data_IF_306059535432
#
_entry.id   IF_306059535432
#
_cell.length_a   1.000
_cell.length_b   1.000
_cell.length_c   1.000
_cell.angle_alpha   90.00
_cell.angle_beta   90.00
_cell.angle_gamma   90.00
#
_symmetry.space_group_name_H-M   'P 1'
#
loop_
_entity.id
_entity.type
_entity.pdbx_description
1 polymer ?
#
# COMPACT_ATOMS: atom_id res chain seq x y z
N UNK A 1 -9.91 13.67 16.55
CA UNK A 1 -10.70 13.82 15.40
C UNK A 1 -10.14 13.05 14.59
N UNK A 2 -11.38 12.34 13.53
CA UNK A 2 -10.73 11.22 12.84
C UNK A 2 -9.87 11.88 11.80
N UNK A 3 -8.88 11.98 10.97
CA UNK A 3 -8.39 12.54 9.88
C UNK A 3 -7.64 11.46 8.81
N UNK A 4 -8.28 11.53 7.41
CA UNK A 4 -7.46 10.86 6.53
C UNK A 4 -6.59 11.14 5.60
N UNK A 5 -5.99 10.54 4.75
CA UNK A 5 -5.07 11.33 3.92
C UNK A 5 -5.20 10.54 2.37
N UNK A 6 -5.32 11.66 1.57
CA UNK A 6 -4.87 10.51 0.22
C UNK A 6 -3.24 11.05 -0.11
N UNK A 7 -2.91 10.33 -1.22
CA UNK A 7 -1.07 10.47 -1.04
C UNK A 7 -1.38 10.31 -3.08
N UNK A 8 -1.53 11.33 -3.90
CA UNK A 8 -1.50 11.44 -5.04
C UNK A 8 -0.03 11.75 -5.55
N UNK A 9 0.54 10.81 -6.38
CA UNK A 9 1.68 10.89 -7.65
C UNK A 9 1.10 12.74 -8.43
N UNK A 10 2.18 13.46 -8.78
CA UNK A 10 2.15 14.40 -9.91
C UNK A 10 3.13 13.71 -10.43
N UNK A 11 2.82 13.66 -12.13
CA UNK A 11 4.06 13.34 -12.72
C UNK A 11 3.88 14.18 -13.92
N UNK A 12 5.18 15.31 -13.98
CA UNK A 12 5.39 15.95 -15.28
C UNK A 12 3.70 16.91 -15.40
N UNK A 13 3.67 17.68 -14.29
CA UNK A 13 2.12 18.30 -14.02
C UNK A 13 0.39 17.79 -14.13
N UNK A 14 0.60 16.55 -14.06
CA UNK A 14 -0.58 15.40 -14.29
C UNK A 14 -0.69 14.87 -12.65
N UNK A 15 -2.06 14.90 -12.22
CA UNK A 15 -1.94 13.84 -10.97
C UNK A 15 -2.96 12.80 -12.03
N UNK A 16 -1.87 11.87 -11.19
CA UNK A 16 -2.52 10.66 -11.61
C UNK A 16 -3.30 9.70 -10.98
N UNK A 17 -4.21 8.72 -11.33
CA UNK A 17 -5.38 7.97 -10.68
C UNK A 17 -6.17 9.21 -10.03
N UNK A 18 -6.35 10.00 -10.36
CA UNK A 18 -7.57 11.25 -9.72
C UNK A 18 -9.11 10.67 -9.40
N UNK A 19 -9.43 9.99 -10.02
CA UNK A 19 -10.88 9.33 -9.99
C UNK A 19 -11.06 8.41 -8.58
N UNK A 20 -9.50 7.38 -8.58
CA UNK A 20 -9.96 6.61 -7.82
C UNK A 20 -9.76 6.93 -6.37
N UNK A 21 -8.53 8.02 -6.42
CA UNK A 21 -8.34 8.88 -4.91
C UNK A 21 -10.04 9.68 -4.55
N UNK A 22 -10.19 10.11 -5.24
CA UNK A 22 -11.93 10.68 -5.15
C UNK A 22 -12.49 9.59 -4.74
N UNK A 23 -12.80 8.67 -5.45
CA UNK A 23 -13.74 7.50 -4.76
C UNK A 23 -12.98 7.13 -3.74
N UNK A 24 -12.39 6.92 -3.23
CA UNK A 24 -11.79 6.48 -1.96
C UNK A 24 -11.81 7.26 -0.43
N UNK A 25 -11.96 8.79 -1.48
CA UNK A 25 -12.01 9.55 -0.30
C UNK A 25 -13.46 10.08 0.10
N UNK A 26 -14.60 10.07 -0.67
CA UNK A 26 -15.65 10.13 -0.92
C UNK A 26 -16.43 8.63 0.21
N UNK A 27 -15.78 7.49 -0.01
CA UNK A 27 -16.69 6.15 0.34
C UNK A 27 -15.91 6.36 2.15
N UNK A 28 -14.26 6.72 2.01
CA UNK A 28 -13.98 6.91 3.32
C UNK A 28 -15.25 8.07 4.50
N UNK A 29 -15.19 9.00 3.59
CA UNK A 29 -16.23 10.43 4.12
C UNK A 29 -17.60 9.83 4.20
N UNK A 30 -18.21 9.36 3.46
CA UNK A 30 -19.54 7.93 3.78
C UNK A 30 -19.41 7.41 4.78
N UNK A 31 -18.38 6.34 4.83
CA UNK A 31 -18.83 5.32 6.23
C UNK A 31 -18.59 6.16 7.23
N UNK A 32 -17.29 6.94 7.97
CA UNK A 32 -17.27 7.86 8.75
C UNK A 32 -18.63 8.75 8.99
N UNK A 33 -19.07 9.86 8.37
CA UNK A 33 -19.58 10.81 8.53
C UNK A 33 -20.75 10.58 7.13
N UNK A 34 -21.95 9.67 7.52
CA UNK A 34 -22.81 9.81 6.60
C UNK A 34 -23.54 10.70 6.19
N UNK A 35 -24.03 11.10 4.84
CA UNK A 35 -24.79 12.07 4.46
C UNK A 35 -24.22 13.88 4.16
N UNK A 36 -22.58 13.57 4.17
CA UNK A 36 -21.81 14.56 4.20
C UNK A 36 -21.24 14.64 2.59
N UNK A 37 -21.22 15.75 1.85
CA UNK A 37 -21.51 16.06 0.64
C UNK A 37 -19.92 15.75 -0.02
N UNK A 38 -20.23 14.95 -1.60
CA UNK A 38 -18.65 14.65 -1.90
C UNK A 38 -17.88 15.41 -2.76
N UNK A 39 -17.08 15.41 -2.32
CA UNK A 39 -15.31 16.50 -2.43
C UNK A 39 -15.34 15.96 -4.16
N UNK A 40 -15.24 16.98 -4.66
CA UNK A 40 -14.25 16.87 -6.33
C UNK A 40 -12.78 17.34 -5.71
N UNK A 41 -11.94 16.21 -5.66
CA UNK A 41 -10.32 16.33 -5.90
C UNK A 41 -9.43 17.58 -6.35
N UNK A 42 -9.94 17.83 -8.08
CA UNK A 42 -9.57 18.92 -8.96
C UNK A 42 -9.54 19.98 -8.14
N UNK A 43 -11.08 20.10 -7.42
CA UNK A 43 -11.19 21.24 -6.84
C UNK A 43 -10.01 22.28 -5.78
N UNK A 44 -9.49 21.53 -5.57
CA UNK A 44 -8.43 21.42 -4.73
C UNK A 44 -7.18 21.40 -4.46
N UNK A 45 -6.63 20.85 -5.78
CA UNK A 45 -5.34 20.72 -6.95
C UNK A 45 -4.75 22.55 -6.52
N UNK A 46 -3.64 22.47 -5.88
CA UNK A 46 -2.43 23.59 -5.83
C UNK A 46 -1.80 23.76 -7.56
N UNK A 47 -1.67 24.55 -7.87
CA UNK A 47 -0.53 24.52 -8.85
C UNK A 47 0.46 23.69 -8.97
N UNK A 48 0.59 22.67 -10.12
CA UNK A 48 1.57 21.38 -9.49
C UNK A 48 3.08 21.69 -10.62
N UNK A 49 4.26 21.50 -10.38
CA UNK A 49 5.20 21.49 -10.84
C UNK A 49 4.97 20.39 -12.35
N UNK A 50 5.88 21.04 -13.46
CA UNK A 50 5.80 20.61 -14.67
C UNK A 50 6.56 20.28 -14.99
N UNK A 51 7.59 19.65 -14.11
CA UNK A 51 8.75 18.59 -13.91
C UNK A 51 8.81 17.88 -12.65
N UNK A 52 9.29 16.45 -12.91
CA UNK A 52 10.06 15.83 -11.84
C UNK A 52 8.54 14.73 -11.59
N UNK A 53 8.84 14.37 -10.14
CA UNK A 53 7.70 13.39 -9.70
C UNK A 53 7.65 14.35 -8.41
N UNK A 54 6.44 14.52 -8.23
CA UNK A 54 6.11 15.11 -6.63
C UNK A 54 4.80 14.42 -5.96
N UNK A 55 4.89 14.53 -4.47
CA UNK A 55 3.89 13.72 -3.56
C UNK A 55 2.72 14.58 -2.77
N UNK A 56 1.51 14.89 -3.76
CA UNK A 56 0.44 15.68 -3.27
C UNK A 56 -0.04 14.94 -2.21
N UNK A 57 -0.19 15.57 -1.09
CA UNK A 57 -0.63 14.77 -0.02
C UNK A 57 -2.01 15.74 0.64
N UNK A 58 -3.09 15.37 0.67
CA UNK A 58 -4.37 15.75 1.15
C UNK A 58 -5.14 15.29 2.11
N UNK A 59 -4.86 16.17 3.62
CA UNK A 59 -5.79 15.78 4.67
C UNK A 59 -7.19 16.20 4.65
N UNK A 60 -7.88 15.33 5.45
CA UNK A 60 -9.55 15.13 5.32
C UNK A 60 -9.87 14.90 6.47
N UNK A 61 -10.70 15.43 6.70
CA UNK A 61 -12.23 15.15 8.23
C UNK A 61 -13.64 15.53 7.62
N UNK A 62 -14.22 14.88 8.47
CA UNK A 62 -15.95 16.14 8.75
C UNK A 62 -16.07 16.71 7.90
N UNK A 63 -15.55 17.78 8.54
CA UNK A 63 -15.39 19.47 7.08
C UNK A 63 -15.46 19.33 5.97
N UNK A 64 -14.29 18.45 5.84
CA UNK A 64 -14.18 18.31 4.08
C UNK A 64 -12.38 18.43 4.40
N UNK A 65 -11.71 19.11 3.26
CA UNK A 65 -9.82 19.52 3.11
C UNK A 65 -9.59 19.89 3.97
N UNK A 66 -8.67 19.35 5.12
CA UNK A 66 -8.00 20.46 6.03
C UNK A 66 -6.72 20.78 5.56
N UNK A 67 -5.61 20.02 5.33
CA UNK A 67 -4.13 20.65 4.72
C UNK A 67 -3.88 19.98 3.19
N UNK A 68 -3.52 20.79 2.40
CA UNK A 68 -3.22 20.24 0.83
C UNK A 68 -1.47 20.40 0.93
N UNK A 69 -0.34 20.10 0.95
CA UNK A 69 0.50 19.87 0.46
C UNK A 69 1.61 19.06 -0.63
N UNK A 70 2.53 19.77 -1.12
CA UNK A 70 3.38 19.23 -2.84
C UNK A 70 4.45 19.52 -2.46
N UNK A 71 4.84 18.36 -2.31
CA UNK A 71 6.67 17.81 -2.08
C UNK A 71 7.44 17.04 -2.98
N UNK A 72 8.85 17.82 -3.04
CA UNK A 72 9.13 16.11 -4.70
C UNK A 72 9.22 15.31 -4.05
N UNK A 73 9.29 14.06 -4.55
CA UNK A 73 9.45 12.87 -3.80
C UNK A 73 10.63 12.12 -4.86
N UNK A 74 10.90 11.13 -3.99
CA UNK A 74 12.26 10.04 -4.33
C UNK A 74 11.63 9.23 -3.78
N UNK A 75 11.62 7.79 -4.66
CA UNK A 75 11.33 6.69 -4.47
C UNK A 75 12.64 5.75 -3.78
N UNK A 76 12.24 5.22 -2.56
CA UNK A 76 12.92 4.74 -1.33
C UNK A 76 12.91 3.17 -2.07
N UNK A 77 14.59 2.63 -2.26
CA UNK A 77 14.49 1.34 -2.82
C UNK A 77 14.07 0.84 -1.96
N UNK A 78 13.42 -0.82 -2.06
CA UNK A 78 13.29 -1.76 -0.83
C UNK A 78 13.83 -3.07 -1.71
N UNK A 79 14.85 -4.01 -1.25
CA UNK A 79 15.15 -4.90 -1.38
C UNK A 79 15.12 -5.94 -0.78
N UNK A 80 14.74 -5.87 0.31
CA UNK A 80 14.02 -6.99 1.23
C UNK A 80 13.32 -6.75 2.02
N UNK A 81 12.21 -7.79 2.52
CA UNK A 81 10.86 -7.58 3.17
C UNK A 81 11.10 -8.50 4.36
N UNK A 82 10.57 -8.76 5.58
CA UNK A 82 10.37 -9.33 6.87
C UNK A 82 9.00 -9.13 6.95
N UNK A 83 8.55 -10.93 6.94
CA UNK A 83 7.39 -11.51 7.34
C UNK A 83 6.81 -11.12 8.90
N UNK A 84 6.02 -10.55 9.10
CA UNK A 84 5.41 -10.01 10.31
C UNK A 84 4.49 -10.73 10.35
N UNK A 85 3.61 -11.45 11.75
CA UNK A 85 2.62 -11.74 11.62
C UNK A 85 1.98 -10.37 12.54
N UNK A 86 0.37 -10.05 12.30
CA UNK A 86 -0.41 -9.56 13.06
C UNK A 86 -1.53 -9.52 12.81
N UNK A 87 -2.20 -10.87 13.65
CA UNK A 87 -3.63 -10.78 12.89
C UNK A 87 -4.54 -9.64 13.62
N UNK A 88 -4.38 -9.40 14.34
CA UNK A 88 -5.48 -7.97 14.67
C UNK A 88 -5.40 -6.84 14.18
N UNK A 89 -4.71 -6.90 13.57
CA UNK A 89 -3.95 -5.08 12.50
C UNK A 89 -5.44 -4.69 11.62
N UNK A 90 -5.66 -3.83 12.15
CA UNK A 90 -6.72 -2.65 11.00
C UNK A 90 -6.26 -1.52 11.00
N UNK A 91 -6.31 -1.45 9.10
CA UNK A 91 -6.04 -0.48 8.80
C UNK A 91 -6.76 -0.08 7.23
N UNK A 92 -7.88 -0.75 7.31
CA UNK A 92 -8.94 -0.32 6.29
C UNK A 92 -8.87 0.87 5.73
N UNK A 93 -8.65 1.96 6.33
CA UNK A 93 -8.86 3.10 5.99
C UNK A 93 -7.69 4.03 6.03
N UNK A 94 -6.93 4.93 4.88
CA UNK A 94 -5.84 6.00 4.84
C UNK A 94 -5.96 6.32 5.73
N UNK A 95 -5.88 6.52 7.47
CA UNK A 95 -5.83 7.04 8.86
C UNK A 95 -4.20 7.97 8.40
N UNK A 96 -4.51 9.11 9.39
CA UNK A 96 -3.22 10.01 9.60
C UNK A 96 -2.34 9.36 10.98
N UNK A 97 -3.24 8.74 11.63
CA UNK A 97 -2.52 7.81 12.41
C UNK A 97 -1.94 6.25 12.19
N UNK A 98 -0.65 5.88 12.22
CA UNK A 98 0.14 4.96 11.57
C UNK A 98 0.99 4.62 12.80
N UNK A 99 0.29 4.77 14.04
CA UNK A 99 0.85 3.81 14.89
C UNK A 99 1.42 2.59 14.91
N UNK A 100 0.03 2.05 14.98
CA UNK A 100 0.22 0.42 14.62
C UNK A 100 1.21 -0.14 13.26
N UNK A 101 0.95 0.65 12.32
CA UNK A 101 1.77 -0.10 11.24
C UNK A 101 3.42 0.59 11.53
N UNK A 102 3.81 1.39 12.15
CA UNK A 102 4.87 2.38 12.46
C UNK A 102 5.35 1.16 13.76
N UNK A 103 5.01 0.51 14.73
CA UNK A 103 5.36 -0.65 15.93
C UNK A 103 5.34 -1.73 14.86
N UNK A 104 4.62 -2.31 13.74
CA UNK A 104 5.12 -3.06 12.58
C UNK A 104 6.46 -3.03 12.43
N UNK A 105 6.64 -1.60 11.59
CA UNK A 105 7.70 -1.67 10.98
C UNK A 105 9.37 -1.58 11.68
N UNK A 106 9.22 -1.36 12.89
CA UNK A 106 9.84 -1.39 13.84
C UNK A 106 10.19 -2.72 13.77
N UNK A 107 9.88 -3.98 13.61
CA UNK A 107 10.40 -4.89 13.74
C UNK A 107 10.71 -5.76 12.44
N UNK A 108 11.13 -4.77 11.68
CA UNK A 108 11.99 -5.23 10.21
C UNK A 108 13.31 -5.89 10.36
N UNK A 109 13.96 -5.61 11.21
CA UNK A 109 15.27 -6.00 11.83
C UNK A 109 15.99 -5.28 10.50
N UNK A 110 17.29 -6.22 10.40
CA UNK A 110 18.16 -5.71 8.94
C UNK A 110 17.21 -5.68 7.79
N UNK A 111 16.24 -5.86 7.31
CA UNK A 111 15.24 -5.64 5.89
C UNK A 111 15.14 -4.92 5.82
N UNK A 112 14.77 -4.02 4.33
CA UNK A 112 14.28 -2.95 4.24
C UNK A 112 12.85 -2.11 4.93
N UNK A 113 11.86 -3.00 4.60
CA UNK A 113 10.60 -2.78 5.03
C UNK A 113 10.09 -4.41 5.56
N UNK A 114 8.54 -4.21 5.80
CA UNK A 114 7.90 -5.64 6.47
C UNK A 114 7.12 -6.05 5.16
N UNK A 115 6.30 -7.34 5.31
CA UNK A 115 5.31 -7.84 5.02
C UNK A 115 4.51 -8.35 6.12
N UNK A 116 3.47 -7.69 5.65
CA UNK A 116 1.91 -7.69 6.93
C UNK A 116 1.32 -9.28 6.30
N UNK A 117 1.91 -10.14 7.46
CA UNK A 117 0.96 -11.82 7.60
C UNK A 117 -0.44 -11.61 8.37
N UNK A 118 -1.58 -11.49 8.07
CA UNK A 118 -2.75 -11.76 8.68
C UNK A 118 -3.72 -13.27 8.84
N UNK A 119 -3.34 -13.93 9.95
CA UNK A 119 -4.30 -15.17 9.44
C UNK A 119 -3.20 -16.28 8.55
N UNK A 120 -1.91 -16.26 8.72
CA UNK A 120 -1.77 -17.40 7.58
C UNK A 120 -1.50 -16.54 6.11
N UNK A 121 -2.33 -15.28 5.77
CA UNK A 121 -2.35 -14.69 4.79
C UNK A 121 -1.46 -13.63 4.29
N UNK A 122 -0.57 -13.28 3.21
CA UNK A 122 -0.48 -11.86 3.19
C UNK A 122 -1.01 -11.13 2.68
N UNK A 123 -0.66 -9.73 3.58
CA UNK A 123 -1.37 -8.72 3.00
C UNK A 123 -0.84 -7.64 2.54
N UNK A 124 -0.15 -6.43 3.22
CA UNK A 124 0.26 -5.26 2.75
C UNK A 124 1.80 -5.24 3.12
N UNK A 125 2.90 -4.19 2.80
CA UNK A 125 3.91 -3.68 3.34
C UNK A 125 3.67 -2.45 4.73
N UNK A 126 4.52 -1.91 4.99
CA UNK A 126 4.32 -0.65 5.50
C UNK A 126 3.58 0.48 4.81
N UNK A 127 3.50 0.50 3.53
CA UNK A 127 3.38 1.16 2.68
C UNK A 127 2.65 1.18 1.45
N UNK A 128 2.62 0.00 0.80
CA UNK A 128 2.83 -0.32 -0.20
C UNK A 128 1.70 -2.08 -0.06
N UNK A 129 0.81 -1.98 -1.32
CA UNK A 129 0.36 -3.24 -1.79
C UNK A 129 1.29 -4.23 -2.36
N UNK A 130 1.07 -5.26 -2.58
CA UNK A 130 2.32 -5.85 -2.78
C UNK A 130 1.13 -7.03 -4.26
N UNK A 131 2.03 -7.59 -5.69
CA UNK A 131 1.76 -8.56 -6.30
C UNK A 131 2.68 -9.72 -6.39
N UNK A 132 2.53 -10.89 -7.06
CA UNK A 132 3.43 -11.93 -6.73
C UNK A 132 3.14 -12.28 -8.24
N UNK A 133 4.18 -12.65 -8.33
CA UNK A 133 3.88 -13.62 -10.07
C UNK A 133 4.26 -15.10 -10.36
N UNK A 134 3.60 -15.89 -10.50
CA UNK A 134 3.47 -17.82 -10.69
C UNK A 134 4.01 -18.14 -12.18
N UNK A 135 5.12 -16.78 -12.85
CA UNK A 135 5.56 -17.35 -14.11
C UNK A 135 4.39 -17.21 -15.03
N UNK A 136 3.58 -16.68 -15.21
CA UNK A 136 2.12 -16.40 -15.89
C UNK A 136 1.69 -15.39 -15.67
N UNK A 137 1.29 -15.17 -14.55
CA UNK A 137 0.10 -14.23 -13.86
C UNK A 137 0.47 -13.48 -12.82
N UNK A 138 0.13 -11.98 -12.64
CA UNK A 138 0.45 -11.44 -11.31
C UNK A 138 -0.79 -11.78 -10.28
N UNK A 139 -0.79 -11.98 -9.27
CA UNK A 139 -1.67 -11.92 -8.52
C UNK A 139 -1.33 -11.00 -6.91
N UNK A 140 -2.09 -10.37 -6.79
CA UNK A 140 -2.30 -9.43 -5.42
C UNK A 140 -3.28 -9.97 -4.05
N UNK A 141 -2.81 -9.93 -3.10
CA UNK A 141 -4.07 -10.56 -1.62
C UNK A 141 -5.19 -10.27 -2.08
N UNK A 142 -6.23 -11.20 -1.95
CA UNK A 142 -7.41 -10.59 -1.91
C UNK A 142 -8.06 -9.87 -0.57
N UNK A 143 -7.28 -9.74 0.53
CA UNK A 143 -7.82 -9.20 1.05
C UNK A 143 -6.72 -8.47 1.79
N UNK A 144 -6.37 -7.00 1.38
CA UNK A 144 -5.12 -6.53 1.50
C UNK A 144 -5.44 -5.49 3.16
N UNK A 145 -4.45 -4.83 3.32
CA UNK A 145 -4.67 -4.02 4.80
C UNK A 145 -5.79 -3.18 4.13
N UNK A 146 -5.42 -2.22 3.33
CA UNK A 146 -5.41 -0.88 2.41
C UNK A 146 -5.73 -1.10 1.02
N UNK A 147 -7.12 -1.06 0.67
CA UNK A 147 -7.59 -1.17 -0.58
C UNK A 147 -7.16 0.19 -1.26
N UNK A 148 -5.73 0.09 -1.88
CA UNK A 148 -5.15 0.85 -2.93
C UNK A 148 -5.91 1.32 -3.93
N UNK A 149 -5.21 2.57 -4.52
CA UNK A 149 -5.76 3.27 -5.27
C UNK A 149 -5.06 2.48 -6.85
N UNK A 150 -3.78 2.82 -6.77
CA UNK A 150 -3.00 1.56 -8.04
C UNK A 150 -3.34 0.07 -8.27
N UNK A 151 -4.06 -0.84 -7.16
CA UNK A 151 -4.25 -1.82 -6.99
C UNK A 151 -5.37 -2.12 -7.75
N UNK A 152 -6.70 -1.29 -7.28
CA UNK A 152 -7.70 -0.57 -8.39
C UNK A 152 -7.90 -0.27 -9.99
N UNK A 153 -7.35 0.77 -9.82
CA UNK A 153 -6.47 0.44 -10.93
C UNK A 153 -5.92 -0.39 -12.09
N UNK A 154 -4.90 -1.63 -11.26
CA UNK A 154 -4.61 -2.47 -12.26
C UNK A 154 -5.41 -3.39 -11.56
N UNK A 155 -6.39 -4.01 -11.55
CA UNK A 155 -7.01 -4.92 -11.21
C UNK A 155 -8.37 -4.22 -12.51
N UNK A 156 -9.11 -3.50 -12.58
CA UNK A 156 -10.36 -2.59 -13.74
C UNK A 156 -8.79 -2.67 -15.09
N UNK A 157 -7.71 -3.19 -14.99
CA UNK A 157 -7.01 -3.49 -16.06
C UNK A 157 -6.60 -4.05 -16.37
N UNK A 158 -7.41 -5.27 -15.72
CA UNK A 158 -6.93 -6.46 -15.82
C UNK A 158 -5.45 -7.60 -15.34
N UNK A 159 -4.41 -6.01 -15.21
CA UNK A 159 -2.98 -6.70 -14.88
C UNK A 159 -2.90 -7.35 -13.59
N UNK A 160 -3.72 -7.32 -12.94
CA UNK A 160 -4.15 -8.17 -11.87
C UNK A 160 -5.45 -9.19 -10.92
N UNK A 161 -4.63 -10.24 -10.29
CA UNK A 161 -6.26 -10.69 -10.41
C UNK A 161 -5.58 -11.11 -8.48
N UNK A 162 -6.99 -11.32 -7.90
CA UNK A 162 -7.29 -11.14 -6.45
C UNK A 162 -6.78 -12.66 -5.91
N UNK A 163 -6.26 -13.08 -5.27
CA UNK A 163 -5.94 -14.25 -4.91
C UNK A 163 -5.66 -14.32 -3.09
N UNK A 164 -6.38 -15.38 -2.27
CA UNK A 164 -5.60 -15.92 -1.28
C UNK A 164 -4.25 -16.46 -1.33
N UNK A 165 -3.11 -15.54 -0.83
CA UNK A 165 -1.88 -15.73 -1.09
C UNK A 165 -1.52 -16.21 0.49
N UNK A 166 -1.03 -18.18 1.05
CA UNK A 166 -0.61 -18.09 2.05
C UNK A 166 0.82 -17.76 2.21
N UNK A 167 1.28 -17.73 3.05
CA UNK A 167 2.97 -17.50 4.03
C UNK A 167 3.47 -18.65 3.28
N UNK A 168 3.10 -20.22 2.99
CA UNK A 168 3.71 -21.55 2.69
C UNK A 168 3.36 -21.47 0.86
N UNK A 169 2.85 -20.46 0.39
CA UNK A 169 2.75 -20.34 -1.31
C UNK A 169 3.92 -19.44 -1.77
N UNK A 170 4.48 -18.85 -0.78
CA UNK A 170 5.61 -17.99 -1.53
C UNK A 170 6.96 -18.67 -2.19
N UNK A 171 7.17 -20.21 -2.01
CA UNK A 171 7.90 -20.77 -2.96
C UNK A 171 7.85 -20.94 -4.55
N UNK A 172 6.35 -20.59 -4.42
CA UNK A 172 5.65 -20.77 -5.64
C UNK A 172 5.73 -20.02 -6.82
N UNK A 173 6.01 -18.62 -6.04
CA UNK A 173 6.47 -17.64 -6.93
C UNK A 173 7.61 -17.26 -7.35
N UNK A 174 8.37 -16.74 -8.17
CA UNK A 174 9.45 -15.59 -8.55
C UNK A 174 9.72 -14.58 -8.11
N UNK A 175 8.62 -13.79 -8.46
CA UNK A 175 8.81 -12.15 -8.69
C UNK A 175 7.77 -11.42 -7.13
N UNK A 176 8.34 -10.28 -6.85
CA UNK A 176 7.04 -9.61 -5.38
C UNK A 176 7.32 -8.22 -6.37
N UNK A 177 6.37 -7.22 -6.98
CA UNK A 177 5.97 -6.35 -6.67
C UNK A 177 5.18 -5.59 -6.16
N UNK A 178 5.92 -4.15 -5.34
CA UNK A 178 4.94 -3.32 -4.58
C UNK A 178 5.30 -2.04 -5.15
N UNK A 179 3.82 -2.11 -4.93
CA UNK A 179 3.04 -0.29 -5.59
C UNK A 179 2.14 -0.01 -4.71
N UNK A 180 2.05 1.39 -4.91
CA UNK A 180 1.43 2.17 -4.40
C UNK A 180 1.13 3.72 -5.39
N UNK A 181 -0.09 4.31 -4.93
CA UNK A 181 -0.08 5.42 -5.70
C UNK A 181 1.42 6.33 -6.23
N UNK A 182 2.17 6.44 -5.25
CA UNK A 182 3.33 6.94 -5.57
C UNK A 182 4.86 5.95 -5.94
N UNK A 183 4.53 4.64 -6.38
CA UNK A 183 5.08 3.58 -6.63
C UNK A 183 4.31 3.14 -8.00
N UNK A 184 4.89 3.37 -9.28
CA UNK A 184 4.24 2.96 -10.17
C UNK A 184 4.45 1.44 -10.52
N UNK A 185 3.70 0.72 -11.56
CA UNK A 185 3.77 -0.63 -11.58
C UNK A 185 4.98 -0.90 -12.19
N UNK A 186 5.96 -1.92 -11.89
CA UNK A 186 7.24 -2.39 -12.08
C UNK A 186 8.35 -1.10 -11.75
N UNK A 187 8.13 -0.12 -10.79
CA UNK A 187 9.19 0.41 -10.26
C UNK A 187 9.79 -0.34 -9.05
N UNK A 188 9.19 -0.79 -8.59
CA UNK A 188 9.91 -1.04 -7.23
C UNK A 188 9.38 -3.07 -7.47
N UNK A 189 10.65 -4.08 -7.65
CA UNK A 189 10.86 -5.49 -7.70
C UNK A 189 11.68 -5.94 -7.38
N UNK A 190 11.50 -7.10 -6.44
CA UNK A 190 12.45 -7.88 -6.14
C UNK A 190 12.13 -9.34 -6.23
N UNK A 191 13.07 -10.23 -5.96
CA UNK A 191 13.03 -12.04 -6.48
C UNK A 191 12.32 -12.57 -5.28
N UNK A 192 10.98 -13.22 -5.01
CA UNK A 192 10.41 -13.95 -4.11
C UNK A 192 11.21 -14.56 -2.99
N UNK A 193 12.59 -14.71 -3.23
CA UNK A 193 13.24 -15.22 -2.12
C UNK A 193 14.19 -14.07 -0.68
N UNK A 194 13.66 -12.91 -1.59
CA UNK A 194 14.08 -11.99 -0.45
C UNK A 194 12.63 -11.56 0.63
N UNK A 195 11.89 -12.40 0.24
CA UNK A 195 10.94 -12.63 1.44
C UNK A 195 11.53 -13.30 3.14
N UNK A 196 12.18 -12.39 3.80
CA UNK A 196 12.58 -12.89 4.73
C UNK A 196 11.34 -13.25 6.04
N UNK A 197 11.62 -15.17 6.76
CA UNK A 197 10.27 -15.14 7.50
C UNK A 197 11.24 -15.13 8.75
N UNK A 198 10.62 -13.91 9.69
CA UNK A 198 10.97 -13.85 10.94
C UNK A 198 10.34 -14.62 12.05
N UNK A 199 9.63 -15.98 11.55
CA UNK A 199 9.17 -16.95 11.95
C UNK A 199 10.38 -18.04 12.25
N UNK A 200 11.07 -17.99 13.02
CA UNK A 200 11.78 -19.60 13.12
C UNK A 200 10.37 -20.78 14.14
N UNK A 201 10.05 -21.27 12.41
CA UNK A 201 9.55 -22.67 12.77
C UNK A 201 10.42 -23.26 14.13
N UNK A 202 9.37 -23.40 15.16
CA UNK A 202 10.09 -24.61 16.25
C UNK A 202 9.83 -25.60 15.40
N UNK A 203 11.13 -26.14 15.32
CA UNK A 203 11.90 -27.66 14.92
C UNK A 203 12.69 -27.50 13.79
N UNK A 204 14.17 -27.46 13.90
CA UNK A 204 15.02 -28.24 13.16
C UNK A 204 15.51 -29.19 14.72
N UNK A 205 15.70 -30.19 14.47
CA UNK A 205 16.24 -30.98 15.68
C UNK A 205 18.24 -30.86 15.18
N UNK A 206 18.48 -30.11 16.23
CA UNK A 206 19.98 -30.29 16.18
C UNK A 206 20.70 -31.68 15.58
N UNK A 207 20.98 -31.81 14.73
CA UNK A 207 21.94 -32.88 14.22
C UNK A 207 23.37 -32.98 15.08
N UNK A 208 23.32 -33.68 16.00
CA UNK A 208 24.58 -34.21 16.52
C UNK A 208 25.93 -34.60 15.72
#
# INVERSE_FOLDING_TARGET
MCQFIETIRIDSGEARNLTYHEQRLNDTRNHFWPGSHALQLADFLPPVPESGIHKLRIVYGQDGIEDVTCTPYLLRPVRSLALIQADDIGYTYKSTDRQVLDRLFAQRGSCDDILIVRRHLLTDTSIANIALFDGKHWHTPQSPLLKGTKRAELLDKGILSERKIHVEDIPSYSTVRLFNAMIDWGELELPAVCLHSAFRTPHSPLQK
#
